data_IF_605456714286
#
_entry.id   IF_605456714286
#
_cell.length_a   1.000
_cell.length_b   1.000
_cell.length_c   1.000
_cell.angle_alpha   90.00
_cell.angle_beta   90.00
_cell.angle_gamma   90.00
#
_symmetry.space_group_name_H-M   'P 1'
#
loop_
_entity.id
_entity.type
_entity.pdbx_description
1 polymer ?
#
# COMPACT_ATOMS: atom_id res chain seq x y z
N UNK A 1 15.58 -10.64 10.40
CA UNK A 1 14.74 -11.22 10.73
C UNK A 1 13.50 -10.45 9.42
N UNK A 2 12.85 -11.00 9.05
CA UNK A 2 11.42 -10.36 7.69
C UNK A 2 10.68 -9.31 8.61
N UNK A 3 10.47 -8.57 7.96
CA UNK A 3 9.08 -7.94 8.48
C UNK A 3 8.15 -7.51 6.74
N UNK A 4 6.84 -7.25 6.97
CA UNK A 4 6.07 -7.35 6.12
C UNK A 4 5.68 -5.99 6.49
N UNK A 5 5.05 -4.68 5.43
CA UNK A 5 4.46 -3.77 5.41
C UNK A 5 3.25 -4.02 4.60
N UNK A 6 2.45 -2.77 5.03
CA UNK A 6 0.65 -2.99 3.90
C UNK A 6 0.93 -1.33 3.72
N UNK A 7 1.25 -0.97 2.35
CA UNK A 7 0.92 0.14 1.55
C UNK A 7 -0.09 0.30 1.22
N UNK A 8 -1.01 1.58 1.08
CA UNK A 8 -2.38 1.92 0.96
C UNK A 8 -2.88 2.12 -0.44
N UNK A 9 -1.75 1.14 -1.65
CA UNK A 9 -2.47 1.52 -2.83
C UNK A 9 -1.52 -0.05 -3.39
N UNK A 10 -1.88 0.19 -5.16
CA UNK A 10 -1.52 -0.80 -5.98
C UNK A 10 -0.15 -0.77 -5.91
N UNK A 11 0.48 -1.28 -5.54
CA UNK A 11 2.10 -1.27 -5.53
C UNK A 11 2.59 -2.37 -7.11
N UNK A 12 3.41 -2.11 -7.74
CA UNK A 12 4.12 -1.09 -7.46
C UNK A 12 3.99 0.71 -7.81
N UNK A 13 2.65 0.74 -8.11
CA UNK A 13 2.32 2.19 -8.20
C UNK A 13 2.22 3.05 -6.77
N UNK A 14 2.57 4.20 -6.93
CA UNK A 14 2.23 5.37 -5.96
C UNK A 14 2.97 5.06 -4.74
N UNK A 15 4.38 4.33 -4.77
CA UNK A 15 5.42 4.10 -3.51
C UNK A 15 5.30 5.60 -2.81
N UNK A 16 5.70 5.56 -1.33
CA UNK A 16 5.67 7.09 -0.48
C UNK A 16 5.10 6.70 0.68
N UNK A 17 4.77 8.28 1.27
CA UNK A 17 4.12 8.35 2.26
C UNK A 17 2.66 8.45 2.21
N UNK A 18 2.24 9.38 1.72
CA UNK A 18 0.46 9.88 1.46
C UNK A 18 -0.29 9.34 0.16
N UNK A 19 -0.20 8.21 0.19
CA UNK A 19 -1.07 7.16 -0.57
C UNK A 19 -2.59 7.49 -0.99
N UNK A 20 -3.00 7.71 0.16
CA UNK A 20 -4.56 7.73 -0.17
C UNK A 20 -5.15 9.46 -0.46
N UNK A 21 -4.31 10.35 0.00
CA UNK A 21 -4.10 11.90 0.04
C UNK A 21 -3.90 11.84 -1.78
N UNK A 22 -2.98 11.28 -2.24
CA UNK A 22 -2.82 10.88 -4.14
C UNK A 22 -3.71 10.45 -4.65
N UNK A 23 -4.48 9.11 -4.04
CA UNK A 23 -5.17 8.58 -4.87
C UNK A 23 -6.78 9.63 -5.05
N UNK A 24 -6.97 10.37 -4.09
CA UNK A 24 -7.76 11.23 -3.78
C UNK A 24 -7.94 12.43 -4.87
N UNK A 25 -6.72 13.10 -4.44
CA UNK A 25 -6.00 14.22 -5.52
C UNK A 25 -6.15 14.21 -6.79
N UNK A 26 -5.70 12.84 -6.94
CA UNK A 26 -5.82 12.64 -9.00
C UNK A 26 -7.64 11.91 -9.11
N UNK A 27 -8.28 11.83 -7.89
CA UNK A 27 -9.25 11.64 -8.58
C UNK A 27 -9.70 10.41 -9.07
N UNK A 28 -9.17 9.45 -8.82
CA UNK A 28 -8.94 7.89 -9.14
C UNK A 28 -10.02 7.62 -8.64
N UNK A 29 -10.47 6.29 -9.61
CA UNK A 29 -11.74 5.42 -9.67
C UNK A 29 -11.62 4.32 -8.63
N UNK A 30 -10.41 3.97 -8.53
CA UNK A 30 -9.88 2.81 -8.05
C UNK A 30 -8.38 2.77 -7.09
N UNK A 31 -8.51 2.33 -5.92
CA UNK A 31 -7.40 2.01 -5.21
C UNK A 31 -6.91 0.98 -4.56
N UNK A 32 -6.37 0.75 -3.92
CA UNK A 32 -6.06 -0.69 -2.84
C UNK A 32 -5.53 -0.51 -1.74
N UNK A 33 -4.94 -2.16 -1.82
CA UNK A 33 -3.27 -2.26 -0.47
C UNK A 33 -2.87 -3.26 -0.32
N UNK A 34 -1.42 -3.24 -0.39
CA UNK A 34 -0.52 -4.11 -0.79
C UNK A 34 0.29 -4.33 0.79
N UNK A 35 0.20 -6.04 0.95
CA UNK A 35 0.93 -6.76 1.53
C UNK A 35 2.50 -7.22 1.30
N UNK A 36 3.51 -6.22 1.88
CA UNK A 36 4.36 -6.85 0.86
C UNK A 36 5.52 -7.16 1.77
N UNK A 37 7.00 -7.82 1.46
CA UNK A 37 8.18 -7.61 2.24
C UNK A 37 9.27 -6.10 2.38
N UNK A 38 9.04 -5.74 3.91
CA UNK A 38 10.15 -5.11 3.49
C UNK A 38 11.68 -5.09 3.55
N UNK A 39 12.03 -3.99 2.51
CA UNK A 39 13.60 -4.18 2.25
C UNK A 39 14.26 -2.90 2.55
N UNK A 40 15.39 -2.54 1.88
CA UNK A 40 16.13 -1.17 1.60
C UNK A 40 15.91 -0.33 1.40
N UNK A 41 15.02 -0.37 0.34
CA UNK A 41 14.19 0.31 -0.52
C UNK A 41 12.68 0.79 -0.09
N UNK A 42 11.99 1.74 0.05
CA UNK A 42 10.41 2.44 0.56
C UNK A 42 10.12 1.93 -0.34
N UNK A 43 8.95 0.63 0.08
CA UNK A 43 7.60 0.07 -0.74
C UNK A 43 8.11 -0.42 -1.85
N UNK A 44 8.91 -1.08 -2.28
CA UNK A 44 9.89 -2.28 -3.00
C UNK A 44 10.20 -3.40 -2.92
N UNK A 45 9.76 -3.49 -1.84
CA UNK A 45 9.85 -5.61 -1.96
C UNK A 45 9.04 -5.98 -2.82
N UNK A 46 9.14 -7.22 -2.62
CA UNK A 46 8.18 -8.42 -3.36
C UNK A 46 6.88 -8.31 -2.48
N UNK A 47 5.51 -8.53 -3.53
CA UNK A 47 4.11 -8.31 -2.94
C UNK A 47 3.86 -9.43 -2.81
N UNK A 48 3.25 -9.69 -1.37
CA UNK A 48 2.62 -11.42 -0.90
C UNK A 48 1.40 -11.14 -1.11
N UNK A 49 0.11 -10.29 -1.01
CA UNK A 49 -1.18 -10.35 -1.45
C UNK A 49 -1.62 -9.02 -1.73
N UNK A 50 -2.53 -8.26 -2.55
CA UNK A 50 -3.18 -7.40 -2.38
C UNK A 50 -3.91 -7.17 -3.17
N UNK A 51 -4.95 -6.12 -3.14
CA UNK A 51 -6.37 -6.01 -3.55
C UNK A 51 -6.93 -4.59 -3.72
N UNK A 52 -8.20 -4.10 -4.65
CA UNK A 52 -8.75 -3.53 -4.82
C UNK A 52 -10.09 -3.17 -4.28
N UNK A 53 -10.11 -1.88 -4.37
CA UNK A 53 -11.41 -1.16 -3.84
C UNK A 53 -12.06 0.33 -4.67
N UNK A 54 -13.02 0.63 -4.84
CA UNK A 54 -13.82 1.72 -5.23
C UNK A 54 -13.42 2.67 -4.91
N UNK A 55 -12.99 4.32 -5.59
CA UNK A 55 -13.41 5.49 -4.69
C UNK A 55 -14.56 5.77 -4.48
N UNK A 56 -15.23 6.37 -3.97
CA UNK A 56 -16.64 7.06 -3.99
C UNK A 56 -16.49 8.42 -4.15
N UNK A 57 -17.42 8.71 -4.72
CA UNK A 57 -17.75 9.80 -5.03
C UNK A 57 -17.68 10.85 -3.32
N UNK A 58 -17.27 11.85 -3.05
CA UNK A 58 -16.87 12.41 -1.96
C UNK A 58 -16.19 11.74 -1.19
N UNK A 59 -15.54 10.68 -1.21
CA UNK A 59 -14.53 10.29 -0.27
C UNK A 59 -13.50 11.30 0.17
N UNK A 60 -13.53 11.18 1.55
CA UNK A 60 -12.38 11.62 1.94
C UNK A 60 -11.44 10.64 2.51
N UNK A 61 -10.09 11.16 2.76
CA UNK A 61 -8.83 9.63 3.12
C UNK A 61 -9.46 9.08 4.29
N UNK A 62 -9.91 9.62 5.50
CA UNK A 62 -10.27 9.23 6.80
C UNK A 62 -11.73 7.86 6.42
N UNK A 63 -12.68 8.47 5.85
CA UNK A 63 -13.56 7.95 5.19
C UNK A 63 -13.40 6.43 4.39
N UNK A 64 -12.47 6.79 3.33
CA UNK A 64 -11.66 5.54 2.37
C UNK A 64 -10.83 4.78 3.34
N UNK A 65 -10.29 4.81 3.85
CA UNK A 65 -9.79 4.33 5.34
C UNK A 65 -10.28 3.06 6.24
N UNK A 66 -11.49 3.82 6.39
CA UNK A 66 -12.26 3.24 7.72
C UNK A 66 -13.34 2.23 6.87
N UNK A 67 -13.68 2.49 5.52
CA UNK A 67 -14.81 1.49 5.17
C UNK A 67 -14.75 0.97 4.13
N UNK A 68 -12.95 1.00 3.76
CA UNK A 68 -12.46 -0.10 2.95
C UNK A 68 -10.76 -0.71 2.86
N UNK A 69 -10.10 0.22 3.34
CA UNK A 69 -8.69 0.01 2.72
C UNK A 69 -8.16 -0.53 4.57
N UNK A 70 -8.71 0.14 5.95
CA UNK A 70 -8.00 -0.57 7.23
C UNK A 70 -8.89 -2.02 7.45
N UNK A 71 -10.16 -2.02 6.86
CA UNK A 71 -10.82 -4.05 6.71
C UNK A 71 -9.75 -4.74 5.62
N UNK A 72 -9.47 -4.06 4.41
CA UNK A 72 -8.88 -4.64 3.59
C UNK A 72 -7.36 -5.29 3.83
N UNK A 73 -6.58 -4.11 4.67
CA UNK A 73 -5.25 -4.55 5.06
C UNK A 73 -5.14 -6.00 6.83
N UNK A 74 -6.31 -5.78 7.20
CA UNK A 74 -6.51 -6.74 8.03
C UNK A 74 -6.71 -7.92 7.09
N UNK A 75 -7.48 -8.37 6.56
CA UNK A 75 -7.71 -9.33 5.63
C UNK A 75 -6.79 -9.90 5.30
N UNK A 76 -5.58 -8.86 4.46
CA UNK A 76 -4.51 -9.42 3.43
C UNK A 76 -3.10 -9.76 4.26
N UNK A 77 -3.40 -9.09 5.82
CA UNK A 77 -2.58 -9.44 6.43
C UNK A 77 -2.32 -10.81 7.03
N UNK A 78 -3.87 -10.99 7.32
CA UNK A 78 -4.29 -12.53 7.72
C UNK A 78 -3.75 -13.30 6.98
N UNK A 79 -4.18 -13.37 5.45
CA UNK A 79 -3.96 -14.05 4.65
C UNK A 79 -2.24 -14.27 4.62
N UNK A 80 -1.59 -13.18 4.82
CA UNK A 80 -0.23 -13.38 4.26
C UNK A 80 0.78 -14.15 5.64
N UNK A 81 0.21 -14.18 7.11
CA UNK A 81 0.62 -14.80 7.87
C UNK A 81 0.13 -16.06 7.87
N UNK A 82 -0.86 -16.55 7.49
CA UNK A 82 -1.09 -17.75 7.08
C UNK A 82 -0.38 -18.55 5.94
N UNK A 83 -0.25 -17.86 5.36
CA UNK A 83 0.54 -18.32 3.77
C UNK A 83 2.09 -18.91 4.44
N UNK A 84 2.69 -17.34 5.10
CA UNK A 84 3.93 -17.89 5.49
C UNK A 84 4.04 -19.13 6.71
N UNK A 85 2.99 -19.27 7.77
CA UNK A 85 2.73 -20.30 8.81
C UNK A 85 2.98 -21.46 8.18
N UNK A 86 2.27 -21.47 6.55
CA UNK A 86 2.38 -22.30 6.29
C UNK A 86 3.64 -23.26 5.20
N UNK A 87 4.74 -22.15 5.41
CA UNK A 87 6.06 -22.29 4.28
C UNK A 87 5.64 -21.75 3.24
N UNK A 88 4.63 -20.88 2.88
CA UNK A 88 4.21 -20.44 1.55
C UNK A 88 4.77 -19.25 1.49
N UNK A 89 6.00 -18.81 1.03
CA UNK A 89 6.26 -17.72 0.53
C UNK A 89 6.14 -17.04 -0.53
N UNK A 90 5.32 -17.35 -1.50
CA UNK A 90 4.77 -17.10 -1.97
C UNK A 90 4.61 -15.62 -2.51
N UNK A 91 5.37 -14.91 -3.37
CA UNK A 91 5.24 -13.59 -3.27
C UNK A 91 6.34 -13.14 -4.76
N UNK A 92 5.85 -12.03 -5.45
CA UNK A 92 6.19 -11.23 -6.74
C UNK A 92 7.26 -10.31 -6.70
N UNK A 93 7.82 -10.19 -7.46
CA UNK A 93 8.99 -9.33 -7.68
C UNK A 93 7.68 -8.01 -8.21
N UNK A 94 8.47 -6.45 -7.54
CA UNK A 94 7.72 -5.42 -8.64
C UNK A 94 8.28 -5.23 -9.64
N UNK A 95 7.31 -4.79 -10.89
CA UNK A 95 8.27 -3.98 -11.92
C UNK A 95 8.26 -2.84 -11.74
N UNK A 96 9.63 -2.70 -11.94
CA UNK A 96 10.45 -1.27 -11.43
C UNK A 96 10.16 -0.36 -12.35
N UNK A 97 9.77 -0.43 -14.04
CA UNK A 97 9.11 0.02 -15.07
C UNK A 97 7.91 0.60 -15.03
N UNK A 98 7.81 0.55 -13.71
CA UNK A 98 6.11 0.52 -13.46
C UNK A 98 6.04 1.32 -12.37
N UNK A 99 6.55 1.70 -11.18
CA UNK A 99 6.86 2.00 -10.22
C UNK A 99 6.94 3.38 -10.45
N UNK A 100 6.07 4.05 -9.67
CA UNK A 100 5.78 5.71 -9.79
C UNK A 100 5.93 6.15 -8.20
N UNK A 101 5.99 7.26 -8.20
CA UNK A 101 6.53 7.81 -6.68
C UNK A 101 5.61 9.45 -6.36
N UNK A 102 4.82 10.09 -5.19
CA UNK A 102 4.46 11.01 -5.45
C UNK A 102 5.42 11.67 -4.02
N UNK A 103 5.36 13.38 -4.12
CA UNK A 103 5.98 13.71 -3.13
C UNK A 103 5.23 13.75 -1.82
N UNK A 104 5.89 14.02 -0.60
CA UNK A 104 4.79 14.11 0.24
C UNK A 104 3.99 15.33 0.79
N UNK A 105 2.99 15.40 1.13
CA UNK A 105 1.97 16.56 1.32
C UNK A 105 2.65 17.75 1.90
N UNK A 106 3.51 17.19 2.80
CA UNK A 106 4.42 17.98 4.18
C UNK A 106 5.91 18.42 3.98
N UNK A 107 6.38 19.39 3.67
CA UNK A 107 7.55 19.22 3.93
C UNK A 107 7.93 20.03 5.05
N UNK A 108 7.88 19.27 6.27
CA UNK A 108 8.14 19.72 7.42
C UNK A 108 9.63 19.45 7.86
N UNK A 109 10.50 20.55 7.30
CA UNK A 109 11.77 20.44 7.63
C UNK A 109 12.03 20.34 9.25
N UNK A 110 12.84 19.27 9.51
CA UNK A 110 13.05 18.67 10.72
C UNK A 110 14.12 20.01 11.39
N UNK A 111 13.35 21.01 11.98
CA UNK A 111 13.89 21.85 12.64
C UNK A 111 15.14 21.23 13.49
N UNK A 112 16.64 21.53 13.10
CA UNK A 112 18.36 21.00 13.75
C UNK A 112 18.00 21.59 15.76
#
# INVERSE_FOLDING_TARGET
MAAIGYHLRLLPLHRGRDAIAWAIRMHEPVTGGSVYWMNERADAGPVIAQDWCFIQPGDTEASLWRRELGPTGIRLFRLSLERTALGCLASHCQDEALATWEPSFSRRRLEQ
#
